data_IF_400585752178
#
_entry.id   IF_400585752178
#
_cell.length_a   1.000
_cell.length_b   1.000
_cell.length_c   1.000
_cell.angle_alpha   90.00
_cell.angle_beta   90.00
_cell.angle_gamma   90.00
#
_symmetry.space_group_name_H-M   'P 1'
#
loop_
_entity.id
_entity.type
_entity.pdbx_description
1 polymer ?
#
# COMPACT_ATOMS: atom_id res chain seq x y z
N UNK A 1 29.00 -24.13 11.25
CA UNK A 1 28.17 -22.89 11.85
C UNK A 1 27.99 -22.46 10.08
N UNK A 2 26.59 -21.76 10.68
CA UNK A 2 25.88 -20.93 9.22
C UNK A 2 25.92 -19.42 10.24
N UNK A 3 26.78 -18.71 9.38
CA UNK A 3 27.40 -17.12 9.99
C UNK A 3 25.54 -16.72 9.44
N UNK A 4 24.87 -16.00 11.00
CA UNK A 4 23.60 -15.37 10.69
C UNK A 4 24.06 -13.91 10.33
N UNK A 5 24.34 -13.28 9.01
CA UNK A 5 24.17 -11.80 9.17
C UNK A 5 23.30 -11.62 9.24
N UNK A 6 23.73 -10.15 9.78
CA UNK A 6 22.48 -8.69 10.17
C UNK A 6 21.95 -8.64 9.63
N UNK A 7 20.58 -8.20 9.46
CA UNK A 7 19.94 -7.74 8.23
C UNK A 7 20.01 -6.53 9.22
N UNK A 8 20.48 -5.42 8.31
CA UNK A 8 20.57 -3.74 8.41
C UNK A 8 19.29 -3.87 8.69
N UNK A 9 19.00 -2.62 10.05
CA UNK A 9 17.66 -2.59 10.69
C UNK A 9 17.05 -1.67 9.81
N UNK A 10 16.06 -2.00 8.72
CA UNK A 10 15.11 -1.57 8.08
C UNK A 10 14.67 0.00 8.64
N UNK A 11 15.03 1.10 8.33
CA UNK A 11 14.15 2.28 8.80
C UNK A 11 12.76 2.17 8.26
N UNK A 12 11.74 1.76 8.86
CA UNK A 12 10.59 1.46 8.62
C UNK A 12 10.37 3.00 8.51
N UNK A 13 9.79 3.60 6.92
CA UNK A 13 9.27 4.71 6.34
C UNK A 13 8.13 5.05 7.62
N UNK A 14 8.13 6.09 7.84
CA UNK A 14 6.53 6.51 8.01
C UNK A 14 5.57 6.62 7.24
N UNK A 15 4.59 5.83 7.65
CA UNK A 15 4.04 5.24 7.04
C UNK A 15 2.21 5.78 7.50
N UNK A 16 1.84 6.88 6.83
CA UNK A 16 0.20 7.33 7.01
C UNK A 16 -0.76 7.12 6.41
N UNK A 17 -2.08 6.34 6.40
CA UNK A 17 -3.04 6.30 5.81
C UNK A 17 -4.40 6.95 6.25
N UNK A 18 -5.02 8.32 5.36
CA UNK A 18 -6.11 8.66 4.95
C UNK A 18 -7.37 7.89 4.47
N UNK A 19 -8.13 7.29 5.32
CA UNK A 19 -9.31 6.79 4.57
C UNK A 19 -10.88 7.74 4.78
N UNK A 20 -11.32 7.83 3.77
CA UNK A 20 -12.28 9.08 3.82
C UNK A 20 -13.89 8.35 2.53
N UNK A 21 -14.53 8.32 3.39
CA UNK A 21 -16.13 8.22 2.72
C UNK A 21 -16.36 8.98 1.29
N UNK A 22 -15.72 8.74 -0.12
CA UNK A 22 -15.67 9.31 -1.38
C UNK A 22 -17.19 9.54 -1.82
N UNK A 23 -18.11 8.71 -1.54
CA UNK A 23 -19.16 8.19 -2.18
C UNK A 23 -20.02 7.19 -1.30
N UNK A 24 -21.01 7.61 -0.12
CA UNK A 24 -21.36 6.46 0.09
C UNK A 24 -22.29 5.53 -0.37
N UNK A 25 -22.77 6.32 -1.16
CA UNK A 25 -24.11 5.49 -1.98
C UNK A 25 -23.52 4.39 -3.07
N UNK A 26 -22.72 4.55 -3.62
CA UNK A 26 -21.62 4.17 -4.78
C UNK A 26 -20.23 3.09 -4.18
N UNK A 27 -20.53 3.10 -2.49
CA UNK A 27 -20.13 2.36 -1.77
C UNK A 27 -18.45 2.76 -1.76
N UNK A 28 -18.03 4.11 -2.36
CA UNK A 28 -16.39 4.80 -2.43
C UNK A 28 -15.88 4.88 -1.70
N UNK A 29 -14.38 4.32 -1.24
CA UNK A 29 -13.60 5.13 -0.39
C UNK A 29 -12.73 5.42 -1.07
N UNK A 30 -12.14 6.78 -0.37
CA UNK A 30 -10.24 7.61 -0.72
C UNK A 30 -10.26 6.68 -0.18
N UNK A 31 -8.80 6.38 -0.41
CA UNK A 31 -7.19 5.69 0.55
C UNK A 31 -6.39 6.97 -0.05
N UNK A 32 -5.70 7.78 0.92
CA UNK A 32 -4.58 7.84 0.16
C UNK A 32 -3.45 7.68 1.27
N UNK A 33 -2.20 6.56 0.67
CA UNK A 33 -1.55 6.34 1.62
C UNK A 33 -0.22 7.37 1.22
N UNK A 34 0.36 7.72 2.35
CA UNK A 34 1.61 8.59 3.08
C UNK A 34 2.93 7.82 2.98
N UNK A 35 3.96 7.89 2.57
CA UNK A 35 5.21 7.10 2.61
C UNK A 35 5.96 8.06 3.16
N UNK A 36 6.81 8.71 4.09
CA UNK A 36 7.71 9.59 4.42
C UNK A 36 9.03 9.75 3.47
N UNK A 37 9.55 8.37 3.24
CA UNK A 37 10.60 8.14 2.63
C UNK A 37 10.80 6.68 1.99
N UNK A 38 9.92 6.98 0.37
CA UNK A 38 9.73 6.12 -0.35
C UNK A 38 10.97 5.49 -1.24
N UNK A 39 11.23 4.04 -1.28
CA UNK A 39 12.38 3.54 -1.88
C UNK A 39 12.52 4.56 -3.55
N UNK A 40 13.00 3.89 -4.45
CA UNK A 40 13.09 4.87 -5.99
C UNK A 40 12.01 3.86 -7.03
N UNK A 41 11.66 2.42 -6.41
CA UNK A 41 11.09 1.72 -7.04
C UNK A 41 10.02 1.39 -5.31
N UNK A 42 8.65 1.86 -4.95
CA UNK A 42 8.10 1.62 -4.25
C UNK A 42 7.32 0.66 -4.39
N UNK A 43 7.28 -0.63 -3.84
CA UNK A 43 6.54 -1.34 -4.00
C UNK A 43 5.18 -1.36 -3.05
N UNK A 44 3.88 -1.62 -3.20
CA UNK A 44 2.79 -1.76 -2.17
C UNK A 44 2.20 -2.91 -2.17
N UNK A 45 1.32 -3.42 -1.19
CA UNK A 45 0.80 -5.22 -1.28
C UNK A 45 -0.46 -5.07 -0.83
N UNK A 46 -1.42 -5.56 -1.09
CA UNK A 46 -2.91 -6.07 -0.14
C UNK A 46 -2.75 -6.97 -0.02
N UNK A 47 -3.06 -7.48 1.19
CA UNK A 47 -3.30 -9.14 2.11
C UNK A 47 -3.88 -9.59 1.26
N UNK A 48 -4.13 -10.89 0.99
CA UNK A 48 -5.16 -11.84 0.05
C UNK A 48 -6.05 -12.21 0.93
N UNK A 49 -5.89 -12.10 2.75
CA UNK A 49 -6.36 -13.33 3.80
C UNK A 49 -6.93 -11.67 4.92
N UNK A 50 -7.81 -12.26 5.91
CA UNK A 50 -7.89 -11.13 6.97
C UNK A 50 -7.74 -12.46 8.24
N UNK A 51 -7.38 -11.77 9.33
CA UNK A 51 -7.13 -12.77 10.49
C UNK A 51 -8.37 -13.56 11.01
N UNK A 52 -8.69 -14.56 11.31
CA UNK A 52 -9.96 -15.30 11.25
C UNK A 52 -11.32 -15.70 10.33
N UNK A 53 -10.33 -15.49 9.05
CA UNK A 53 -10.89 -16.41 7.78
C UNK A 53 -9.90 -17.17 7.19
N UNK A 54 -10.42 -18.31 6.63
CA UNK A 54 -9.75 -19.47 6.20
C UNK A 54 -9.77 -19.32 4.72
N UNK A 55 -10.41 -17.80 4.47
CA UNK A 55 -10.98 -18.22 2.90
C UNK A 55 -9.84 -16.82 2.12
N UNK A 56 -9.16 -17.44 0.75
CA UNK A 56 -8.62 -16.35 0.55
C UNK A 56 -9.77 -15.56 -0.75
N UNK A 57 -9.00 -14.04 -0.55
CA UNK A 57 -9.57 -13.05 -0.91
C UNK A 57 -8.73 -12.32 -1.95
N UNK A 58 -9.36 -11.33 -3.11
CA UNK A 58 -8.61 -10.57 -3.83
C UNK A 58 -9.43 -9.48 -3.71
N UNK A 59 -8.69 -8.58 -2.81
CA UNK A 59 -9.13 -7.26 -1.96
C UNK A 59 -8.34 -6.17 -3.27
N UNK A 60 -7.45 -6.39 -4.10
CA UNK A 60 -6.90 -5.57 -5.26
C UNK A 60 -8.18 -5.55 -5.75
N UNK A 61 -8.97 -5.99 -6.66
CA UNK A 61 -10.17 -5.96 -7.60
C UNK A 61 -10.85 -4.95 -7.47
N UNK A 62 -10.57 -4.45 -6.36
CA UNK A 62 -11.46 -3.56 -5.69
C UNK A 62 -10.95 -1.49 -6.02
N UNK A 63 -9.59 -1.90 -6.32
CA UNK A 63 -8.51 -1.22 -6.59
C UNK A 63 -8.84 -0.04 -7.93
N UNK A 64 -9.39 1.28 -7.41
CA UNK A 64 -9.71 1.76 -9.24
C UNK A 64 -8.68 3.28 -9.38
N UNK A 65 -8.40 3.80 -10.01
CA UNK A 65 -7.77 4.89 -10.40
C UNK A 65 -6.53 5.10 -9.25
N UNK A 66 -5.69 4.23 -9.38
CA UNK A 66 -4.09 4.39 -9.08
C UNK A 66 -3.64 5.49 -9.47
N UNK A 67 -3.45 6.39 -8.32
CA UNK A 67 -2.64 7.39 -8.60
C UNK A 67 -1.41 7.32 -7.88
N UNK A 68 -0.02 8.00 -8.18
CA UNK A 68 1.05 8.32 -7.40
C UNK A 68 1.57 10.11 -7.94
N UNK A 69 1.87 10.33 -6.55
CA UNK A 69 2.35 11.53 -6.83
C UNK A 69 3.53 11.98 -5.43
N UNK A 70 4.36 12.64 -6.23
CA UNK A 70 5.45 13.12 -5.32
C UNK A 70 5.70 14.48 -5.16
N UNK A 71 5.13 14.97 -4.26
CA UNK A 71 5.24 16.86 -4.21
C UNK A 71 4.13 17.04 -5.13
N UNK A 72 4.17 17.73 -6.38
CA UNK A 72 3.69 18.28 -7.37
C UNK A 72 3.70 17.38 -8.05
N UNK A 73 4.66 16.53 -8.11
CA UNK A 73 4.96 15.52 -9.60
C UNK A 73 3.80 14.06 -9.61
N UNK A 74 3.51 14.06 -10.78
CA UNK A 74 2.45 12.60 -10.87
C UNK A 74 3.52 11.78 -11.59
N UNK A 75 3.50 10.56 -10.36
CA UNK A 75 4.42 9.66 -11.15
C UNK A 75 3.85 8.14 -11.63
N UNK A 76 4.30 7.13 -12.57
CA UNK A 76 3.62 5.83 -13.05
C UNK A 76 3.55 5.19 -11.87
N UNK A 77 2.41 5.13 -11.82
CA UNK A 77 1.77 3.92 -10.90
C UNK A 77 1.42 2.56 -11.51
N UNK A 78 1.63 1.56 -11.39
CA UNK A 78 1.14 0.32 -12.11
C UNK A 78 0.97 -0.67 -11.10
N UNK A 79 -0.64 -1.39 -10.95
CA UNK A 79 -0.98 -2.68 -10.21
C UNK A 79 -0.31 -4.22 -11.43
N UNK A 80 0.34 -4.77 -10.61
CA UNK A 80 1.06 -5.57 -10.92
C UNK A 80 0.57 -7.10 -10.55
#
# INVERSE_FOLDING_TARGET
>A
MPTKTPAAAAKTPAIHYRVEIADPHAHLFCVTLTIARPQALQRVSLPVWIPGSYLVREFSKNLQRLRAHQTARALPAAQI
#
